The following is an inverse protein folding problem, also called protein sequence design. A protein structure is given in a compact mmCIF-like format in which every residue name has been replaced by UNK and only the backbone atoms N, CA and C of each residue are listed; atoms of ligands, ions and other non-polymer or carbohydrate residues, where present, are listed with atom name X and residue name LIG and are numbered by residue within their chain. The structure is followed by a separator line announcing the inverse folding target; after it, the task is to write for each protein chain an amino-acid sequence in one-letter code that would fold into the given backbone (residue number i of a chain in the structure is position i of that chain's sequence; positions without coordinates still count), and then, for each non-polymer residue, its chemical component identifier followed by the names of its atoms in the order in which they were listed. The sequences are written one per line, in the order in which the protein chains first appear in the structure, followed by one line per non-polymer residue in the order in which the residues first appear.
data_IF_113541531067
#
_entry.id   IF_113541531067
#
_cell.length_a   1.000
_cell.length_b   1.000
_cell.length_c   1.000
_cell.angle_alpha   90.00
_cell.angle_beta   90.00
_cell.angle_gamma   90.00
#
_symmetry.space_group_name_H-M   'P 1'
#
loop_
_entity.id
_entity.type
_entity.pdbx_description
1 polymer ?
#
# COMPACT_ATOMS: atom_id res chain seq x y z
N UNK A 1 -101.38 67.72 -18.49
CA UNK A 1 -102.36 66.51 -18.62
C UNK A 1 -101.04 65.23 -17.72
N UNK A 2 -100.93 65.45 -16.30
CA UNK A 2 -101.51 64.54 -15.05
C UNK A 2 -100.35 63.09 -15.19
N UNK A 3 -99.91 63.14 -14.26
CA UNK A 3 -100.06 63.40 -12.95
C UNK A 3 -98.80 62.96 -12.07
N UNK A 4 -98.30 62.88 -10.96
CA UNK A 4 -97.42 62.71 -9.68
C UNK A 4 -97.61 61.47 -9.86
N UNK A 5 -96.45 60.76 -9.20
CA UNK A 5 -96.34 60.29 -7.86
C UNK A 5 -95.26 59.77 -7.56
N UNK A 6 -93.69 60.23 -6.61
CA UNK A 6 -92.46 60.06 -6.31
C UNK A 6 -92.57 59.28 -4.59
N UNK A 7 -91.99 58.28 -4.76
CA UNK A 7 -91.52 57.52 -3.69
C UNK A 7 -89.85 57.30 -3.84
N UNK A 8 -88.91 58.01 -3.12
CA UNK A 8 -88.42 58.09 -1.91
C UNK A 8 -88.00 56.66 -1.24
N UNK A 9 -86.75 56.57 -1.56
CA UNK A 9 -85.83 55.60 -0.38
C UNK A 9 -86.56 56.33 0.78
N UNK A 10 -86.69 54.81 1.77
CA UNK A 10 -87.15 55.04 2.95
C UNK A 10 -85.27 54.37 3.94
N UNK A 11 -84.92 54.92 4.32
CA UNK A 11 -83.88 54.51 5.59
C UNK A 11 -84.59 53.98 6.66
N UNK A 12 -83.83 52.75 6.89
CA UNK A 12 -84.83 52.20 8.21
C UNK A 12 -84.43 52.56 9.69
N UNK A 13 -84.64 53.48 10.18
CA UNK A 13 -83.95 53.88 11.77
C UNK A 13 -85.48 53.31 12.86
N UNK A 14 -84.93 52.98 13.89
CA UNK A 14 -86.01 52.33 14.59
C UNK A 14 -86.23 50.95 14.56
N UNK A 15 -86.14 50.00 15.42
CA UNK A 15 -86.48 49.87 16.69
C UNK A 15 -85.45 48.26 17.36
N UNK A 16 -85.45 48.38 18.87
CA UNK A 16 -84.90 47.27 19.37
C UNK A 16 -85.96 46.36 19.45
N UNK A 17 -86.06 45.86 18.65
CA UNK A 17 -87.63 44.58 18.54
C UNK A 17 -87.06 43.69 19.90
N UNK A 18 -87.76 43.01 20.62
CA UNK A 18 -87.67 42.17 21.63
C UNK A 18 -88.01 41.15 20.76
N UNK A 19 -87.47 40.50 20.52
CA UNK A 19 -87.86 38.77 20.37
C UNK A 19 -87.59 37.95 21.05
N UNK A 20 -89.08 37.68 21.51
CA UNK A 20 -89.48 36.61 22.80
C UNK A 20 -88.96 35.03 22.14
N UNK A 21 -87.67 34.92 22.13
CA UNK A 21 -87.20 34.01 21.99
C UNK A 21 -87.72 32.76 22.97
N UNK A 22 -88.17 31.45 22.66
CA UNK A 22 -88.67 30.35 23.44
C UNK A 22 -87.52 29.77 24.17
N UNK A 23 -87.61 30.70 25.44
CA UNK A 23 -86.67 29.95 26.23
C UNK A 23 -87.15 28.73 27.36
N UNK A 24 -86.62 27.85 27.42
CA UNK A 24 -87.09 27.16 27.98
C UNK A 24 -86.24 27.30 29.60
N UNK A 25 -86.58 27.09 30.27
CA UNK A 25 -85.94 27.24 31.90
C UNK A 25 -84.96 28.71 32.43
N UNK A 26 -85.46 29.66 31.50
CA UNK A 26 -84.43 30.92 31.16
C UNK A 26 -83.46 30.89 30.64
N UNK A 27 -83.44 29.75 29.83
CA UNK A 27 -81.98 29.79 28.66
C UNK A 27 -82.66 30.17 26.84
N UNK A 28 -82.26 31.13 26.73
CA UNK A 28 -82.65 30.93 25.36
C UNK A 28 -81.78 30.40 23.98
N UNK A 29 -82.44 30.24 23.21
CA UNK A 29 -81.71 29.63 21.75
C UNK A 29 -80.27 29.43 21.86
N UNK A 30 -79.56 30.35 21.86
CA UNK A 30 -78.56 30.72 22.15
C UNK A 30 -77.27 30.56 23.24
N UNK A 31 -78.17 30.03 24.42
CA UNK A 31 -77.76 29.44 25.42
C UNK A 31 -77.57 27.98 25.78
N UNK A 32 -79.02 27.43 25.00
CA UNK A 32 -78.51 25.99 24.86
C UNK A 32 -77.32 25.52 24.23
N UNK A 33 -77.10 26.43 22.32
CA UNK A 33 -75.47 26.37 22.16
C UNK A 33 -74.41 26.39 22.52
N UNK A 34 -74.59 27.33 23.56
CA UNK A 34 -73.60 27.91 24.48
C UNK A 34 -73.16 26.95 25.15
N UNK A 35 -73.95 26.30 25.99
CA UNK A 35 -74.19 25.48 27.21
C UNK A 35 -73.33 24.01 26.86
N UNK A 36 -74.07 23.77 25.02
CA UNK A 36 -73.92 22.45 24.40
C UNK A 36 -71.97 22.26 23.64
N UNK A 37 -71.54 23.90 23.80
CA UNK A 37 -70.53 23.78 23.04
C UNK A 37 -69.42 23.91 24.33
N UNK A 38 -69.70 24.73 25.72
CA UNK A 38 -69.37 24.19 26.85
C UNK A 38 -68.84 22.63 27.39
N UNK A 39 -70.14 21.44 27.05
CA UNK A 39 -69.89 20.15 27.19
C UNK A 39 -68.84 19.96 26.60
N UNK A 40 -68.69 20.10 24.94
CA UNK A 40 -68.11 19.73 24.02
C UNK A 40 -66.58 19.83 24.26
N UNK A 41 -66.63 21.06 24.91
CA UNK A 41 -65.00 21.39 25.19
C UNK A 41 -64.30 20.61 26.26
N UNK A 42 -65.68 20.63 27.02
CA UNK A 42 -64.90 19.85 28.36
C UNK A 42 -65.14 18.79 28.73
N UNK A 43 -65.62 18.29 28.03
CA UNK A 43 -65.24 16.22 27.30
C UNK A 43 -64.10 16.60 26.39
N UNK A 44 -63.72 17.25 25.68
CA UNK A 44 -62.04 17.37 24.91
C UNK A 44 -61.45 17.77 25.71
N UNK A 45 -60.89 18.19 26.83
CA UNK A 45 -60.26 18.68 27.85
C UNK A 45 -59.91 17.52 28.78
N UNK A 46 -61.64 16.92 28.75
CA UNK A 46 -61.40 15.33 29.86
C UNK A 46 -60.70 14.07 28.92
N UNK A 47 -60.75 14.30 27.97
CA UNK A 47 -60.39 13.09 26.71
C UNK A 47 -58.79 14.02 26.50
N UNK A 48 -58.27 14.30 27.43
CA UNK A 48 -57.16 15.77 27.04
C UNK A 48 -56.28 15.53 25.86
N UNK A 49 -57.46 15.83 24.31
CA UNK A 49 -57.12 15.80 22.71
C UNK A 49 -55.76 17.42 23.27
N UNK A 50 -55.34 18.02 23.50
CA UNK A 50 -54.81 19.15 23.58
C UNK A 50 -53.42 19.05 23.89
N UNK A 51 -53.59 17.81 24.97
CA UNK A 51 -51.93 17.13 25.20
C UNK A 51 -51.61 15.45 24.38
N UNK A 52 -52.61 15.62 23.67
CA UNK A 52 -52.46 14.79 22.47
C UNK A 52 -51.71 15.47 21.52
N UNK A 53 -52.09 16.84 21.12
CA UNK A 53 -51.52 17.80 19.81
C UNK A 53 -50.08 18.37 19.75
N UNK A 54 -50.18 18.32 21.60
CA UNK A 54 -48.91 19.13 21.88
C UNK A 54 -47.96 17.98 21.90
N UNK A 55 -48.20 16.69 22.51
CA UNK A 55 -47.15 15.23 22.41
C UNK A 55 -47.11 14.76 21.07
N UNK A 56 -47.83 14.87 20.05
CA UNK A 56 -47.80 14.94 18.53
C UNK A 56 -46.35 16.05 18.04
N UNK A 57 -46.64 16.86 18.59
CA UNK A 57 -45.95 18.02 17.77
C UNK A 57 -44.29 18.13 18.67
N UNK A 58 -44.17 17.94 20.12
CA UNK A 58 -43.31 17.04 20.49
C UNK A 58 -42.40 16.57 20.07
N UNK A 59 -42.70 15.27 19.62
CA UNK A 59 -42.62 14.09 18.94
C UNK A 59 -41.98 14.27 17.70
N UNK A 60 -42.42 14.80 16.64
CA UNK A 60 -42.16 16.06 15.66
C UNK A 60 -40.58 16.34 16.00
N UNK A 61 -40.67 17.09 17.12
CA UNK A 61 -39.42 18.31 17.29
C UNK A 61 -38.65 17.55 17.27
N UNK A 62 -38.62 16.23 18.47
CA UNK A 62 -37.47 14.94 19.36
C UNK A 62 -37.18 15.07 17.68
N UNK A 63 -37.81 14.41 16.48
CA UNK A 63 -37.10 13.39 15.44
C UNK A 63 -36.53 14.23 14.65
N UNK A 64 -37.02 15.81 14.21
CA UNK A 64 -36.11 16.29 13.88
C UNK A 64 -34.91 16.99 14.19
N UNK A 65 -34.65 17.08 15.84
CA UNK A 65 -33.39 17.33 16.39
C UNK A 65 -32.71 15.93 16.16
N UNK A 66 -32.90 14.80 16.51
CA UNK A 66 -32.59 13.90 16.43
C UNK A 66 -31.89 13.50 14.77
N UNK A 67 -32.67 13.72 13.95
CA UNK A 67 -31.90 13.59 12.29
C UNK A 67 -30.81 14.74 12.36
N UNK A 68 -31.09 16.00 12.64
CA UNK A 68 -30.10 17.10 12.77
C UNK A 68 -28.75 16.81 13.13
N UNK A 69 -28.78 16.40 14.64
CA UNK A 69 -27.37 15.50 14.94
C UNK A 69 -26.97 14.32 14.50
N UNK A 70 -27.81 13.30 13.83
CA UNK A 70 -27.39 12.70 12.94
C UNK A 70 -26.59 12.85 11.67
N UNK A 71 -27.59 13.94 11.05
CA UNK A 71 -26.80 14.16 9.72
C UNK A 71 -25.47 15.37 10.07
N UNK A 72 -25.39 16.24 11.68
CA UNK A 72 -24.31 16.66 12.11
C UNK A 72 -23.03 16.08 12.58
N UNK A 73 -23.16 15.10 12.47
CA UNK A 73 -22.01 13.97 12.91
C UNK A 73 -21.90 13.19 11.84
N UNK A 74 -22.94 12.99 10.99
CA UNK A 74 -22.37 12.32 9.73
C UNK A 74 -21.69 13.44 8.89
N UNK A 75 -21.91 14.46 8.76
CA UNK A 75 -20.62 15.81 8.29
C UNK A 75 -19.84 15.77 8.73
N UNK A 76 -19.52 15.27 10.32
CA UNK A 76 -18.12 15.87 11.06
C UNK A 76 -17.88 14.13 10.14
N UNK A 77 -17.87 13.28 10.51
CA UNK A 77 -16.91 12.03 10.20
C UNK A 77 -16.76 12.03 8.64
N UNK A 78 -17.75 12.17 7.62
CA UNK A 78 -17.30 12.76 6.38
C UNK A 78 -15.93 13.66 6.28
N UNK A 79 -16.14 14.71 6.93
CA UNK A 79 -15.10 15.99 6.48
C UNK A 79 -13.76 14.89 7.40
N UNK A 80 -13.57 14.41 8.60
CA UNK A 80 -12.48 13.87 8.97
C UNK A 80 -11.98 12.83 8.20
N UNK A 81 -12.64 11.93 7.33
CA UNK A 81 -12.47 10.66 6.33
C UNK A 81 -11.81 11.52 5.43
N UNK A 82 -12.31 12.92 5.14
CA UNK A 82 -11.84 13.13 3.89
C UNK A 82 -10.43 14.05 4.33
N UNK A 83 -10.00 14.57 5.47
CA UNK A 83 -8.99 14.88 6.14
C UNK A 83 -8.16 13.88 6.09
N UNK A 84 -8.37 12.76 6.82
CA UNK A 84 -7.85 11.80 6.67
C UNK A 84 -7.25 11.27 5.22
N UNK A 85 -8.15 11.32 4.48
CA UNK A 85 -7.73 10.80 3.38
C UNK A 85 -6.77 11.91 1.88
N UNK A 86 -7.23 13.19 2.46
CA UNK A 86 -6.06 13.98 1.73
C UNK A 86 -4.50 13.75 2.15
N UNK A 87 -4.67 13.42 3.88
CA UNK A 87 -3.31 13.44 4.35
C UNK A 87 -2.79 12.52 3.75
N UNK A 88 -3.48 11.78 4.03
CA UNK A 88 -2.62 9.56 3.40
C UNK A 88 -2.35 10.04 1.69
N UNK A 89 -3.12 10.75 0.78
CA UNK A 89 -3.33 11.12 -0.01
C UNK A 89 -1.51 11.85 -0.01
N UNK A 90 -1.01 12.84 0.61
CA UNK A 90 0.02 14.10 0.22
C UNK A 90 1.36 12.73 0.81
N UNK A 91 0.81 11.93 2.00
CA UNK A 91 2.26 10.96 2.56
C UNK A 91 2.49 10.01 1.67
N UNK A 92 1.32 9.73 0.44
CA UNK A 92 1.78 8.42 -0.47
C UNK A 92 2.50 8.66 -1.31
N UNK A 93 2.67 10.01 -2.06
CA UNK A 93 3.35 11.14 -2.87
C UNK A 93 4.81 11.07 -2.15
N UNK A 94 5.19 11.46 -1.02
CA UNK A 94 6.59 11.13 -0.22
C UNK A 94 6.66 9.87 -0.07
N UNK A 95 6.16 9.18 0.36
CA UNK A 95 6.38 7.67 -0.05
C UNK A 95 7.13 6.79 -0.88
N UNK A 96 6.16 7.36 -1.98
CA UNK A 96 6.89 7.15 -3.57
C UNK A 96 8.05 7.29 -4.13
N UNK A 97 8.53 8.79 -3.68
CA UNK A 97 9.36 9.44 -3.89
C UNK A 97 10.50 8.37 -3.28
N UNK A 98 10.52 8.39 -1.69
CA UNK A 98 11.51 8.06 -0.82
C UNK A 98 11.60 6.68 -1.47
N UNK A 99 10.66 5.50 -1.31
CA UNK A 99 10.94 4.41 -2.45
C UNK A 99 11.89 4.37 -2.84
N UNK A 100 10.85 5.43 -4.44
CA UNK A 100 11.98 5.31 -5.51
C UNK A 100 13.88 6.13 -4.92
N UNK A 101 13.65 6.87 -4.46
CA UNK A 101 15.35 6.98 -3.71
C UNK A 101 15.98 6.11 -3.29
N UNK A 102 15.02 5.31 -2.52
CA UNK A 102 15.90 4.25 -1.57
C UNK A 102 16.51 2.92 -2.91
N UNK A 103 15.31 3.09 -3.68
CA UNK A 103 15.56 1.47 -4.23
C UNK A 103 17.08 1.71 -5.53
N UNK A 104 17.41 3.09 -5.68
CA UNK A 104 18.16 3.81 -6.61
C UNK A 104 19.70 3.83 -5.95
N UNK A 105 19.71 4.24 -4.53
CA UNK A 105 20.64 4.30 -3.50
C UNK A 105 21.13 2.82 -3.68
N UNK A 106 20.51 1.78 -3.35
CA UNK A 106 20.29 0.67 -3.06
C UNK A 106 20.90 0.17 -4.66
N UNK A 107 20.67 0.23 -6.00
CA UNK A 107 20.69 0.00 -6.52
C UNK A 107 22.35 0.07 -7.28
N UNK A 108 22.58 1.75 -6.98
CA UNK A 108 24.18 2.04 -7.15
C UNK A 108 25.44 1.58 -6.16
N UNK A 109 24.81 1.23 -4.94
CA UNK A 109 25.70 0.22 -4.43
C UNK A 109 26.08 -0.55 -4.78
N UNK A 110 24.95 -2.05 -5.33
CA UNK A 110 24.59 -3.26 -5.97
C UNK A 110 25.63 -3.35 -7.05
N UNK A 111 25.72 -2.30 -7.49
CA UNK A 111 26.77 -1.87 -8.59
C UNK A 111 27.69 -1.92 -8.64
N UNK A 112 28.33 -1.05 -7.51
CA UNK A 112 29.71 -0.34 -7.11
C UNK A 112 30.22 -1.71 -6.38
N UNK A 113 29.65 -2.85 -5.76
CA UNK A 113 29.58 -3.62 -5.42
C UNK A 113 30.17 -5.12 -6.35
N UNK A 114 29.02 -4.92 -6.72
CA UNK A 114 29.13 -6.08 -8.50
C UNK A 114 30.34 -6.08 -9.40
N UNK A 115 30.76 -4.40 -9.29
CA UNK A 115 32.06 -3.94 -10.02
C UNK A 115 33.29 -4.54 -9.35
N UNK A 116 33.50 -4.18 -8.02
CA UNK A 116 34.48 -4.87 -7.41
C UNK A 116 34.46 -6.41 -7.52
N UNK A 117 33.30 -7.21 -6.61
CA UNK A 117 33.07 -8.67 -6.95
C UNK A 117 33.99 -9.30 -8.59
N UNK A 118 33.66 -8.09 -9.54
CA UNK A 118 33.90 -9.10 -10.34
C UNK A 118 35.29 -8.29 -10.76
N UNK A 119 35.66 -7.49 -10.71
CA UNK A 119 37.14 -7.46 -10.62
C UNK A 119 38.20 -8.66 -9.93
N UNK A 120 37.74 -8.81 -8.49
CA UNK A 120 38.19 -9.96 -8.08
C UNK A 120 38.54 -11.30 -8.60
N UNK A 121 37.13 -11.30 -9.10
CA UNK A 121 36.48 -12.75 -9.90
C UNK A 121 37.71 -12.87 -11.07
N UNK A 122 37.84 -11.93 -12.31
CA UNK A 122 38.79 -11.57 -12.81
C UNK A 122 40.00 -12.11 -12.58
N UNK A 123 40.55 -10.72 -11.49
CA UNK A 123 41.64 -12.01 -11.17
C UNK A 123 42.33 -12.80 -10.72
N UNK A 124 41.55 -13.17 -9.45
CA UNK A 124 41.92 -14.90 -9.81
C UNK A 124 41.51 -15.78 -10.86
N UNK A 125 40.78 -15.13 -11.78
CA UNK A 125 40.90 -16.44 -13.04
C UNK A 125 42.17 -16.10 -13.50
N UNK A 126 42.72 -15.22 -13.83
CA UNK A 126 43.84 -14.66 -14.49
C UNK A 126 44.58 -15.13 -13.70
N UNK A 127 44.81 -15.08 -12.24
CA UNK A 127 46.14 -16.07 -11.76
C UNK A 127 45.85 -17.76 -11.88
N UNK A 128 44.90 -17.82 -11.91
CA UNK A 128 44.42 -19.59 -12.00
C UNK A 128 44.78 -20.21 -13.77
N UNK A 129 44.99 -18.98 -14.35
CA UNK A 129 45.54 -19.37 -15.95
C UNK A 129 46.79 -19.22 -15.89
N UNK A 130 47.55 -18.12 -15.01
CA UNK A 130 48.53 -18.15 -15.29
C UNK A 130 49.51 -19.25 -14.39
N UNK A 131 49.00 -19.58 -13.09
CA UNK A 131 49.58 -20.87 -12.44
C UNK A 131 49.40 -22.08 -13.79
N UNK A 132 48.38 -22.61 -14.25
CA UNK A 132 48.08 -23.40 -15.10
C UNK A 132 49.19 -23.77 -15.99
N UNK A 133 49.10 -21.98 -16.84
CA UNK A 133 50.71 -21.96 -17.94
C UNK A 133 51.50 -22.44 -17.40
N UNK A 134 52.43 -22.23 -16.01
CA UNK A 134 53.47 -22.15 -15.66
C UNK A 134 54.17 -23.68 -15.26
N UNK A 135 52.55 -24.32 -14.45
CA UNK A 135 52.73 -25.80 -14.84
C UNK A 135 52.82 -26.70 -15.55
N UNK A 136 52.03 -26.29 -16.74
CA UNK A 136 52.15 -26.88 -18.30
C UNK A 136 53.65 -26.31 -18.57
N UNK A 137 54.11 -25.04 -18.68
CA UNK A 137 55.32 -24.85 -18.94
C UNK A 137 56.58 -25.75 -18.41
N UNK A 138 56.62 -25.82 -16.62
CA UNK A 138 57.44 -26.78 -16.35
C UNK A 138 57.43 -28.41 -16.57
N UNK A 139 56.06 -28.59 -17.22
CA UNK A 139 56.04 -30.29 -17.06
C UNK A 139 56.37 -30.10 -18.97
N UNK A 140 56.24 -29.31 -19.39
CA UNK A 140 57.06 -29.34 -21.12
C UNK A 140 58.65 -29.10 -20.90
N UNK A 141 59.00 -28.37 -20.07
CA UNK A 141 60.41 -28.76 -20.00
C UNK A 141 61.43 -29.51 -19.53
N UNK A 142 60.63 -30.39 -18.99
CA UNK A 142 60.97 -31.66 -17.92
C UNK A 142 60.73 -32.94 -18.82
N UNK A 143 59.38 -32.52 -19.79
CA UNK A 143 59.52 -33.60 -21.33
C UNK A 143 60.91 -33.52 -22.20
N UNK A 144 60.87 -32.17 -22.39
CA UNK A 144 62.14 -31.84 -23.28
C UNK A 144 63.01 -32.69 -23.01
N UNK A 145 63.79 -32.11 -21.47
CA UNK A 145 64.67 -32.51 -21.03
C UNK A 145 64.90 -33.96 -20.78
N UNK A 146 63.48 -34.97 -20.60
CA UNK A 146 63.66 -36.24 -20.25
C UNK A 146 64.33 -37.41 -21.81
N UNK A 147 63.50 -36.02 -23.00
CA UNK A 147 63.35 -36.91 -24.61
C UNK A 147 64.67 -36.67 -25.44
N UNK A 148 65.85 -35.40 -24.53
CA UNK A 148 66.93 -35.00 -24.85
C UNK A 148 67.39 -36.00 -24.06
N UNK A 149 67.45 -36.63 -22.76
CA UNK A 149 68.15 -37.47 -22.17
C UNK A 149 68.61 -39.22 -23.06
N UNK A 150 66.95 -39.25 -22.81
CA UNK A 150 66.67 -40.87 -23.48
C UNK A 150 67.19 -40.47 -25.02
N UNK A 151 67.45 -39.78 -26.01
CA UNK A 151 68.16 -39.41 -27.25
C UNK A 151 69.53 -39.70 -27.15
N UNK A 152 69.97 -38.62 -26.10
CA UNK A 152 71.68 -39.22 -26.12
C UNK A 152 72.20 -40.45 -25.51
N UNK A 153 71.37 -40.52 -24.12
CA UNK A 153 71.46 -42.00 -24.17
C UNK A 153 71.58 -43.37 -25.04
N UNK A 154 70.44 -43.43 -25.84
CA UNK A 154 70.73 -43.99 -27.08
C UNK A 154 71.65 -44.45 -28.01
N UNK A 155 72.23 -42.65 -28.69
CA UNK A 155 72.86 -42.70 -29.63
C UNK A 155 74.61 -42.63 -28.54
N UNK A 156 74.97 -42.59 -27.41
CA UNK A 156 75.81 -42.90 -26.76
C UNK A 156 75.88 -44.67 -26.53
N UNK A 157 74.95 -45.52 -26.61
CA UNK A 157 74.90 -46.66 -26.78
C UNK A 157 75.10 -47.35 -27.75
N UNK A 158 74.55 -46.70 -29.22
CA UNK A 158 74.80 -46.93 -30.45
C UNK A 158 76.37 -47.10 -30.74
N UNK A 159 76.65 -45.48 -30.48
CA UNK A 159 79.11 -45.06 -30.44
C UNK A 159 79.74 -46.42 -29.72
N UNK A 160 78.81 -46.50 -28.56
CA UNK A 160 79.52 -47.74 -27.50
C UNK A 160 79.64 -49.44 -28.16
N UNK A 161 78.52 -49.27 -28.83
CA UNK A 161 78.40 -50.94 -29.28
C UNK A 161 79.39 -50.95 -30.57
N UNK A 162 79.63 -49.57 -31.63
CA UNK A 162 80.02 -49.77 -32.82
C UNK A 162 81.71 -49.36 -32.73
N UNK A 163 82.01 -48.69 -31.57
CA UNK A 163 83.72 -48.85 -30.98
C UNK A 163 84.49 -49.28 -29.85
N UNK A 164 83.36 -50.01 -29.27
CA UNK A 164 83.60 -50.97 -28.22
C UNK A 164 84.24 -52.44 -28.79
N UNK A 165 85.22 -52.43 -28.79
CA UNK A 165 85.99 -53.48 -29.36
C UNK A 165 86.40 -54.64 -28.15
N UNK A 166 86.90 -55.48 -28.24
CA UNK A 166 87.67 -56.95 -26.98
C UNK A 166 88.50 -55.78 -26.07
N UNK A 167 89.45 -55.15 -26.96
CA UNK A 167 91.00 -54.29 -26.19
C UNK A 167 90.52 -53.45 -25.54
N UNK A 168 89.62 -52.49 -25.61
CA UNK A 168 88.75 -51.27 -24.63
C UNK A 168 88.33 -51.92 -23.36
N UNK A 169 87.52 -53.18 -23.62
CA UNK A 169 86.55 -53.72 -22.44
C UNK A 169 88.11 -54.26 -21.84
N UNK A 170 89.05 -54.75 -22.24
CA UNK A 170 90.13 -55.06 -21.18
C UNK A 170 90.63 -54.24 -20.16
N UNK A 171 91.03 -53.04 -21.30
CA UNK A 171 91.62 -52.04 -20.72
C UNK A 171 90.56 -51.47 -19.01
N UNK A 172 89.33 -51.30 -19.21
CA UNK A 172 88.09 -51.08 -18.74
C UNK A 172 87.96 -51.42 -17.08
N UNK A 173 88.19 -52.87 -17.19
CA UNK A 173 88.16 -54.26 -16.66
C UNK A 173 89.28 -53.89 -15.85
N UNK A 174 90.52 -54.18 -16.34
CA UNK A 174 91.70 -53.64 -15.66
C UNK A 174 91.36 -52.58 -14.82
N UNK A 175 91.09 -51.40 -15.13
CA UNK A 175 91.03 -50.26 -14.17
C UNK A 175 89.67 -50.23 -13.20
N UNK A 176 88.78 -51.28 -13.39
CA UNK A 176 87.74 -51.14 -12.51
C UNK A 176 88.18 -52.22 -11.14
N UNK A 177 88.86 -53.38 -11.83
CA UNK A 177 89.84 -54.20 -10.87
C UNK A 177 90.97 -53.41 -9.91
N UNK A 178 91.71 -52.61 -10.32
CA UNK A 178 92.44 -51.48 -10.29
C UNK A 178 91.82 -50.21 -9.14
N UNK A 179 90.38 -50.33 -9.40
CA UNK A 179 90.04 -48.88 -8.44
C UNK A 179 89.66 -49.54 -7.45
N UNK A 180 88.79 -51.22 -7.58
CA UNK A 180 88.29 -51.99 -6.58
C UNK A 180 89.52 -52.56 -5.38
N UNK A 181 90.87 -52.46 -5.93
CA UNK A 181 91.85 -52.48 -5.29
C UNK A 181 92.09 -51.06 -4.24
N UNK A 182 91.93 -50.36 -4.62
CA UNK A 182 92.09 -48.77 -3.72
C UNK A 182 90.88 -48.84 -3.05
N UNK A 183 91.05 -49.55 -2.05
CA UNK A 183 90.33 -49.15 -0.35
C UNK A 183 90.10 -48.10 -0.32
N UNK A 184 89.90 -47.00 -0.45
CA UNK A 184 89.87 -45.80 0.07
C UNK A 184 88.21 -44.95 0.34
#
# INVERSE_FOLDING_TARGET
MAEASAVKTVEHTGVVELHHEPSVFGITAPGFVALSMLVVIGLMIWKKVPKMIAGALDSRIATIRTQLDEASQLRAEAEAQLAEAKARNAASAGDAAAIVAHAQAEAAAMLVKAEADLADLVARRQTMAEDKIAAAERGAIAEVRALAADAATRAAATILAERHGVDADKALVDRTIAGLGRLN
#
